data_IF_718038465247
#
_entry.id   IF_718038465247
#
_cell.length_a   1.000
_cell.length_b   1.000
_cell.length_c   1.000
_cell.angle_alpha   90.00
_cell.angle_beta   90.00
_cell.angle_gamma   90.00
#
_symmetry.space_group_name_H-M   'P 1'
#
loop_
_entity.id
_entity.type
_entity.pdbx_description
1 polymer ?
#
# COMPACT_ATOMS: atom_id res chain seq x y z
N UNK A 1 -25.65 40.52 45.19
CA UNK A 1 -25.00 39.10 44.37
C UNK A 1 -26.04 38.18 43.88
N UNK A 2 -26.11 38.05 42.83
CA UNK A 2 -26.34 36.59 41.64
C UNK A 2 -26.60 36.81 40.48
N UNK A 3 -25.14 36.56 39.83
CA UNK A 3 -24.57 35.28 39.64
C UNK A 3 -25.21 35.08 37.98
N UNK A 4 -24.00 35.59 37.07
CA UNK A 4 -24.51 35.37 35.51
C UNK A 4 -24.64 33.79 35.39
N UNK A 5 -25.90 33.41 34.22
CA UNK A 5 -25.81 32.30 34.03
C UNK A 5 -25.30 32.73 32.33
N UNK A 6 -24.10 31.73 32.12
CA UNK A 6 -23.46 31.48 31.02
C UNK A 6 -24.07 29.95 30.84
N UNK A 7 -24.33 30.23 29.46
CA UNK A 7 -25.55 28.92 28.75
C UNK A 7 -24.53 28.31 28.22
N UNK A 8 -23.92 27.13 29.02
CA UNK A 8 -22.94 26.73 27.71
C UNK A 8 -23.93 25.51 27.04
N UNK A 9 -24.11 25.86 25.93
CA UNK A 9 -24.65 24.58 25.10
C UNK A 9 -23.26 23.55 24.80
N UNK A 10 -23.47 22.60 25.62
CA UNK A 10 -22.86 21.36 25.54
C UNK A 10 -23.64 21.07 24.64
N UNK A 11 -22.95 20.82 23.36
CA UNK A 11 -23.27 19.89 22.24
C UNK A 11 -22.65 18.92 22.41
N UNK A 12 -23.49 18.05 23.27
CA UNK A 12 -23.26 16.33 23.27
C UNK A 12 -23.14 16.40 21.84
N UNK A 13 -22.04 15.75 21.36
CA UNK A 13 -21.66 14.90 20.42
C UNK A 13 -21.80 13.93 20.86
N UNK A 14 -22.99 12.99 20.09
CA UNK A 14 -23.17 11.71 20.46
C UNK A 14 -21.92 11.02 20.81
N UNK A 15 -21.56 9.78 21.76
CA UNK A 15 -20.69 9.17 22.05
C UNK A 15 -20.72 8.16 20.24
N UNK A 16 -19.60 8.50 19.71
CA UNK A 16 -19.44 7.07 18.53
C UNK A 16 -19.86 5.92 19.16
N UNK A 17 -21.17 6.13 18.29
CA UNK A 17 -21.73 4.24 19.13
C UNK A 17 -21.65 3.38 18.64
N UNK A 18 -20.80 3.53 17.68
CA UNK A 18 -20.33 2.42 16.48
C UNK A 18 -18.97 2.30 16.32
N UNK A 19 -17.97 2.59 17.35
CA UNK A 19 -16.33 2.20 17.23
C UNK A 19 -16.82 0.75 17.86
N UNK A 20 -15.83 0.12 17.37
CA UNK A 20 -15.80 -1.68 17.37
C UNK A 20 -14.62 -1.33 18.34
N UNK A 21 -15.21 -2.74 19.44
CA UNK A 21 -14.26 -2.61 20.89
C UNK A 21 -12.89 -3.21 20.32
N UNK A 22 -11.47 -2.55 20.80
CA UNK A 22 -10.37 -2.94 20.85
C UNK A 22 -10.27 -4.58 21.33
N UNK A 23 -11.00 -5.40 22.10
CA UNK A 23 -11.01 -6.53 22.69
C UNK A 23 -11.31 -8.00 21.00
N UNK A 24 -12.60 -6.52 21.22
CA UNK A 24 -13.22 -7.62 19.73
C UNK A 24 -12.11 -7.42 18.67
N UNK A 25 -11.93 -6.08 18.56
CA UNK A 25 -11.00 -6.26 16.91
C UNK A 25 -9.89 -7.37 17.07
N UNK A 26 -8.96 -7.35 17.94
CA UNK A 26 -7.58 -8.28 18.89
C UNK A 26 -8.53 -9.57 18.34
N UNK A 27 -9.85 -9.87 18.68
CA UNK A 27 -10.11 -11.16 19.06
C UNK A 27 -10.26 -11.86 17.29
N UNK A 28 -10.90 -11.06 16.83
CA UNK A 28 -11.29 -11.30 15.92
C UNK A 28 -10.10 -11.21 14.11
N UNK A 29 -8.93 -11.18 14.50
CA UNK A 29 -7.60 -10.59 13.83
C UNK A 29 -6.88 -11.91 14.40
N UNK A 30 -6.97 -11.74 15.54
CA UNK A 30 -6.32 -13.52 15.86
C UNK A 30 -7.08 -14.71 14.85
N UNK A 31 -8.34 -14.84 14.52
CA UNK A 31 -9.07 -15.87 13.72
C UNK A 31 -8.49 -15.63 12.93
N UNK A 32 -8.24 -14.94 11.87
CA UNK A 32 -7.46 -14.00 10.84
C UNK A 32 -6.38 -14.62 10.62
N UNK A 33 -5.46 -14.51 11.67
CA UNK A 33 -3.94 -14.77 11.71
C UNK A 33 -3.82 -16.38 11.83
N UNK A 34 -5.15 -16.90 12.70
CA UNK A 34 -5.54 -18.52 12.57
C UNK A 34 -5.73 -19.31 11.72
N UNK A 35 -5.81 -18.55 10.31
CA UNK A 35 -6.55 -18.88 9.40
C UNK A 35 -8.40 -19.56 9.75
N UNK A 36 -8.67 -19.14 10.65
CA UNK A 36 -9.73 -19.79 11.02
C UNK A 36 -10.83 -18.78 10.17
N UNK A 37 -11.85 -18.57 9.33
CA UNK A 37 -12.41 -18.34 8.50
C UNK A 37 -13.43 -18.16 9.12
N UNK A 38 -14.34 -19.45 9.17
CA UNK A 38 -15.50 -19.31 9.49
C UNK A 38 -16.22 -18.39 10.40
N UNK A 39 -15.55 -17.66 11.64
CA UNK A 39 -16.34 -16.96 12.90
C UNK A 39 -15.73 -15.73 12.07
N UNK A 40 -15.03 -15.45 11.05
CA UNK A 40 -14.54 -13.68 10.73
C UNK A 40 -15.30 -13.37 9.77
N UNK A 41 -15.85 -14.85 8.15
CA UNK A 41 -16.84 -14.78 7.72
C UNK A 41 -18.71 -14.04 8.33
N UNK A 42 -18.56 -14.80 9.54
CA UNK A 42 -19.70 -14.36 10.05
C UNK A 42 -19.90 -13.19 10.85
N UNK A 43 -18.85 -13.15 11.39
CA UNK A 43 -18.82 -11.08 11.89
C UNK A 43 -18.34 -10.41 10.47
N UNK A 44 -17.81 -10.68 9.43
CA UNK A 44 -18.17 -9.32 8.59
C UNK A 44 -19.13 -9.47 8.01
N UNK A 45 -20.11 -10.29 7.83
CA UNK A 45 -21.49 -10.90 7.25
C UNK A 45 -22.53 -9.87 7.89
N UNK A 46 -22.29 -10.33 9.95
CA UNK A 46 -23.33 -9.79 10.70
C UNK A 46 -23.11 -8.72 11.13
N UNK A 47 -22.41 -7.87 11.12
CA UNK A 47 -21.74 -6.64 11.56
C UNK A 47 -21.31 -5.23 10.48
N UNK A 48 -21.61 -5.61 9.60
CA UNK A 48 -21.56 -5.17 7.80
C UNK A 48 -22.29 -3.33 7.63
N UNK A 49 -23.67 -3.61 8.28
CA UNK A 49 -24.82 -2.91 8.42
C UNK A 49 -24.38 -1.67 9.39
N UNK A 50 -23.99 -1.96 10.79
CA UNK A 50 -23.47 -1.10 11.80
C UNK A 50 -21.85 -0.68 11.83
N UNK A 51 -21.18 -1.48 11.48
CA UNK A 51 -19.56 -0.84 11.36
C UNK A 51 -19.32 -0.27 9.99
N UNK A 52 -20.27 -0.21 9.01
CA UNK A 52 -19.79 0.66 8.05
C UNK A 52 -18.65 1.94 7.50
N UNK A 53 -18.74 2.42 8.85
CA UNK A 53 -17.95 3.61 8.99
C UNK A 53 -16.81 3.51 9.89
N UNK A 54 -16.79 2.20 10.46
CA UNK A 54 -15.84 1.91 11.34
C UNK A 54 -14.57 1.60 10.94
N UNK A 55 -13.24 1.73 10.78
CA UNK A 55 -11.87 1.44 9.97
C UNK A 55 -11.91 0.04 10.40
N UNK A 56 -11.76 -0.10 11.64
CA UNK A 56 -11.43 -1.54 12.00
C UNK A 56 -11.81 -2.44 11.09
N UNK A 57 -13.12 -2.34 11.06
CA UNK A 57 -14.27 -3.29 10.35
C UNK A 57 -13.65 -4.08 9.18
N UNK A 58 -12.56 -2.66 8.31
CA UNK A 58 -12.07 -2.62 6.86
C UNK A 58 -10.94 -3.26 7.22
N UNK A 59 -9.93 -3.07 8.37
CA UNK A 59 -8.71 -4.19 8.86
C UNK A 59 -9.00 -5.27 8.73
N UNK A 60 -10.33 -5.94 9.41
CA UNK A 60 -10.28 -7.52 9.35
C UNK A 60 -10.70 -7.80 7.58
N UNK A 61 -11.35 -6.77 7.11
CA UNK A 61 -12.15 -7.32 5.72
C UNK A 61 -10.83 -7.58 4.86
N UNK A 62 -9.76 -6.63 4.78
CA UNK A 62 -8.84 -6.07 4.12
C UNK A 62 -7.90 -7.60 4.23
N UNK A 63 -7.51 -7.92 5.76
CA UNK A 63 -6.49 -8.92 6.48
C UNK A 63 -7.25 -10.34 6.36
N UNK A 64 -8.46 -10.34 5.99
CA UNK A 64 -9.57 -11.94 5.73
C UNK A 64 -9.06 -12.02 4.31
N UNK A 65 -9.39 -10.82 3.67
CA UNK A 65 -9.63 -10.90 1.69
C UNK A 65 -8.19 -11.89 1.50
N UNK A 66 -6.92 -11.03 1.89
CA UNK A 66 -5.71 -11.82 1.68
C UNK A 66 -5.69 -12.78 2.20
N UNK A 67 -5.44 -13.44 3.64
CA UNK A 67 -5.44 -14.42 4.06
C UNK A 67 -5.88 -15.62 3.50
N UNK A 68 -7.55 -15.36 3.49
CA UNK A 68 -8.31 -16.47 2.87
C UNK A 68 -8.10 -16.80 0.90
N UNK A 69 -7.84 -15.51 0.63
CA UNK A 69 -7.21 -15.77 -0.91
C UNK A 69 -6.08 -15.93 -1.23
N UNK A 70 -4.95 -15.50 -0.68
CA UNK A 70 -3.40 -16.14 -0.51
C UNK A 70 -3.50 -17.74 -0.55
N UNK A 71 -3.95 -18.49 -0.95
CA UNK A 71 -3.76 -20.03 -0.81
C UNK A 71 -2.47 -20.44 -1.78
N UNK A 72 -2.37 -21.52 -0.96
CA UNK A 72 -0.81 -22.09 -1.67
C UNK A 72 -1.61 -23.92 -1.90
N UNK A 73 -0.90 -24.07 -2.92
CA UNK A 73 -1.46 -25.60 -3.65
C UNK A 73 0.15 -26.69 -3.59
N UNK A 74 -0.66 -27.54 -2.98
CA UNK A 74 0.90 -28.64 -3.23
C UNK A 74 -0.02 -29.29 -4.88
N UNK A 75 1.43 -28.95 -5.28
CA UNK A 75 1.25 -30.10 -6.62
C UNK A 75 1.98 -31.12 -6.66
N UNK A 76 1.58 -32.06 -7.46
CA UNK A 76 2.27 -33.62 -7.71
C UNK A 76 2.22 -33.44 -9.27
N UNK A 77 3.25 -33.49 -9.83
CA UNK A 77 3.27 -33.87 -11.19
C UNK A 77 4.41 -34.31 -11.48
N UNK A 78 4.86 -35.02 -13.00
CA UNK A 78 6.06 -35.46 -13.97
C UNK A 78 7.06 -33.95 -13.85
N UNK A 79 7.58 -34.23 -14.03
CA UNK A 79 8.49 -33.83 -14.90
C UNK A 79 10.16 -33.31 -13.72
N UNK A 80 10.38 -32.04 -13.97
CA UNK A 80 12.15 -31.62 -13.61
C UNK A 80 11.14 -30.62 -12.21
N UNK A 81 11.96 -30.62 -10.73
CA UNK A 81 11.66 -30.07 -10.00
C UNK A 81 11.91 -28.77 -9.92
N UNK A 82 11.37 -27.37 -9.77
CA UNK A 82 11.71 -26.11 -9.67
C UNK A 82 12.53 -26.08 -7.96
N UNK A 83 12.79 -25.05 -7.47
CA UNK A 83 13.93 -25.02 -6.39
C UNK A 83 13.08 -24.74 -5.17
N UNK A 84 13.12 -25.62 -4.29
CA UNK A 84 11.88 -25.70 -3.47
C UNK A 84 11.07 -26.88 -3.39
N UNK A 85 10.96 -27.32 -4.56
CA UNK A 85 10.21 -28.53 -4.89
C UNK A 85 11.23 -29.63 -4.38
N UNK A 86 10.23 -31.00 -3.20
CA UNK A 86 10.70 -32.34 -3.37
C UNK A 86 10.83 -32.91 -4.95
N UNK A 87 11.83 -33.61 -5.43
CA UNK A 87 12.02 -34.25 -6.37
C UNK A 87 11.33 -36.06 -6.16
N UNK A 88 10.71 -36.32 -6.80
CA UNK A 88 9.98 -37.63 -6.60
C UNK A 88 10.84 -38.72 -7.48
N UNK A 89 11.46 -39.55 -7.29
CA UNK A 89 12.76 -40.49 -8.16
C UNK A 89 11.65 -41.93 -8.19
N UNK A 90 12.05 -42.29 -8.98
CA UNK A 90 12.07 -43.85 -9.27
C UNK A 90 12.93 -44.90 -8.53
N UNK A 91 12.17 -46.08 -7.71
CA UNK A 91 12.94 -46.54 -6.66
C UNK A 91 14.09 -47.18 -7.23
N UNK A 92 14.23 -47.89 -8.65
CA UNK A 92 14.86 -49.07 -9.51
C UNK A 92 15.84 -48.26 -10.67
N UNK A 93 15.81 -46.98 -10.79
CA UNK A 93 16.58 -46.28 -11.73
C UNK A 93 16.99 -45.02 -10.82
N UNK A 94 16.43 -44.78 -9.74
CA UNK A 94 16.72 -43.49 -9.14
C UNK A 94 16.70 -42.24 -10.03
N UNK A 95 15.99 -42.07 -11.47
CA UNK A 95 15.17 -41.34 -12.20
C UNK A 95 14.34 -40.10 -11.54
N UNK A 96 14.73 -38.97 -11.82
CA UNK A 96 13.37 -37.80 -11.28
C UNK A 96 12.30 -38.55 -12.14
N UNK A 97 11.72 -38.64 -11.95
CA UNK A 97 9.99 -38.99 -12.99
C UNK A 97 9.03 -38.03 -12.10
N UNK A 98 9.16 -37.42 -11.50
CA UNK A 98 8.01 -35.74 -11.20
C UNK A 98 8.49 -35.10 -9.56
N UNK A 99 7.93 -34.30 -8.97
CA UNK A 99 7.54 -33.24 -7.83
C UNK A 99 6.61 -33.57 -7.23
N UNK A 100 6.87 -33.17 -5.95
CA UNK A 100 5.78 -32.30 -5.29
C UNK A 100 6.41 -31.33 -4.61
N UNK A 101 5.57 -30.20 -5.00
CA UNK A 101 5.73 -28.84 -4.98
C UNK A 101 4.79 -27.73 -4.50
N UNK A 102 4.94 -26.57 -3.50
CA UNK A 102 4.15 -25.61 -3.73
C UNK A 102 3.32 -24.68 -5.18
N UNK A 103 2.51 -24.30 -5.00
CA UNK A 103 2.11 -23.41 -6.27
C UNK A 103 1.33 -22.66 -5.62
N UNK A 104 0.72 -21.29 -6.24
CA UNK A 104 -0.08 -20.19 -5.50
C UNK A 104 -0.85 -20.49 -6.33
N UNK A 105 -2.62 -20.21 -5.66
CA UNK A 105 -3.25 -20.80 -6.24
C UNK A 105 -4.45 -19.57 -5.32
N UNK A 106 -4.00 -18.49 -6.00
CA UNK A 106 -4.66 -17.31 -5.20
C UNK A 106 -5.99 -16.87 -6.09
N UNK A 107 -6.90 -16.90 -4.92
CA UNK A 107 -8.45 -16.14 -5.18
C UNK A 107 -8.20 -14.96 -5.57
N UNK A 108 -8.26 -14.33 -6.59
CA UNK A 108 -7.29 -12.82 -6.88
C UNK A 108 -8.79 -12.29 -6.46
N UNK A 109 -9.81 -12.92 -6.78
CA UNK A 109 -11.49 -12.34 -7.36
C UNK A 109 -11.72 -11.40 -5.59
N UNK A 110 -11.48 -13.08 -4.66
CA UNK A 110 -11.51 -12.42 -3.57
C UNK A 110 -10.66 -11.33 -2.83
N UNK A 111 -9.69 -10.96 -3.16
CA UNK A 111 -8.86 -9.97 -2.60
C UNK A 111 -8.66 -8.93 -3.34
N UNK A 112 -9.13 -8.72 -4.54
CA UNK A 112 -9.65 -7.58 -5.25
C UNK A 112 -11.10 -6.69 -4.81
N UNK A 113 -12.14 -7.64 -4.53
CA UNK A 113 -13.25 -7.22 -3.48
C UNK A 113 -13.52 -6.60 -2.40
N UNK A 114 -12.17 -7.09 -1.54
CA UNK A 114 -12.11 -6.69 -0.01
C UNK A 114 -11.20 -4.96 -0.32
N UNK A 115 -10.34 -4.85 -1.51
CA UNK A 115 -9.88 -4.09 -1.46
C UNK A 115 -10.67 -3.00 -2.04
N UNK A 116 -11.79 -3.53 -2.87
CA UNK A 116 -12.57 -2.61 -3.72
C UNK A 116 -13.75 -2.10 -2.66
N UNK A 117 -14.22 -2.74 -1.82
CA UNK A 117 -15.08 -2.41 -0.50
C UNK A 117 -14.62 -1.81 0.92
N UNK A 118 -13.24 -1.61 0.51
CA UNK A 118 -12.57 -1.12 1.64
C UNK A 118 -11.87 0.82 0.87
N UNK A 119 -11.85 0.49 -0.16
CA UNK A 119 -11.44 1.68 -1.07
C UNK A 119 -12.91 2.41 -1.18
N UNK A 120 -13.57 2.14 -1.22
CA UNK A 120 -15.22 2.87 -1.13
C UNK A 120 -15.79 3.67 -0.09
N UNK A 121 -14.98 2.87 1.10
CA UNK A 121 -15.59 3.00 2.21
C UNK A 121 -14.61 4.46 3.45
N UNK A 122 -13.37 4.27 2.32
CA UNK A 122 -12.08 5.53 2.86
C UNK A 122 -12.15 6.73 2.96
N UNK A 123 -13.93 6.94 2.30
CA UNK A 123 -14.38 8.89 2.80
C UNK A 123 -14.74 8.72 3.78
N UNK A 124 -15.20 7.92 4.57
CA UNK A 124 -15.62 7.62 5.77
C UNK A 124 -14.58 8.00 7.34
N UNK A 125 -13.36 7.87 6.95
CA UNK A 125 -12.01 7.43 7.48
C UNK A 125 -10.77 7.76 7.03
N UNK A 126 -11.27 8.93 6.18
CA UNK A 126 -10.06 9.16 5.09
C UNK A 126 -8.99 9.69 5.89
N UNK A 127 -8.58 9.79 6.93
CA UNK A 127 -7.55 9.65 7.90
C UNK A 127 -6.56 8.76 8.21
N UNK A 128 -7.03 7.53 7.82
CA UNK A 128 -6.37 6.26 8.70
C UNK A 128 -5.21 5.81 7.64
N UNK A 129 -4.39 6.30 7.55
CA UNK A 129 -3.09 6.07 6.17
C UNK A 129 -2.58 4.50 6.44
N UNK A 130 -2.98 3.99 7.94
CA UNK A 130 -2.61 2.54 7.81
C UNK A 130 -3.37 1.47 6.83
N UNK A 131 -4.82 2.20 6.36
CA UNK A 131 -5.73 1.42 5.49
C UNK A 131 -5.26 1.29 4.11
N UNK A 132 -4.59 2.90 3.72
CA UNK A 132 -4.59 3.06 2.66
C UNK A 132 -2.93 2.27 2.14
N UNK A 133 -1.77 2.04 3.35
CA UNK A 133 -1.09 1.33 3.20
C UNK A 133 -1.69 -0.32 3.10
N UNK A 134 -1.80 -0.56 3.98
CA UNK A 134 -2.91 -2.07 3.71
C UNK A 134 -2.91 -2.22 2.23
N UNK A 135 -4.01 -1.45 1.58
CA UNK A 135 -4.07 -1.67 -0.15
C UNK A 135 -3.15 -1.98 -0.64
N UNK A 136 -2.37 -0.33 -0.93
CA UNK A 136 -0.77 -0.52 -1.26
C UNK A 136 -0.14 -1.90 -1.22
N UNK A 137 0.13 -2.12 0.13
CA UNK A 137 0.86 -3.29 0.61
C UNK A 137 0.07 -4.66 -0.04
N UNK A 138 -1.14 -5.05 0.16
CA UNK A 138 -2.02 -6.34 -0.54
C UNK A 138 -1.97 -6.12 -2.50
N UNK A 139 -1.90 -5.05 -2.80
CA UNK A 139 -2.15 -5.25 -4.12
C UNK A 139 -0.40 -4.80 -4.35
N UNK A 140 0.55 -4.87 -4.61
CA UNK A 140 2.06 -5.15 -4.23
C UNK A 140 2.27 -6.29 -4.50
N UNK A 141 1.83 -7.22 -3.32
CA UNK A 141 1.92 -8.76 -3.02
C UNK A 141 1.26 -9.30 -4.45
N UNK A 142 0.27 -9.00 -5.03
CA UNK A 142 -0.52 -9.77 -6.25
C UNK A 142 -0.11 -8.58 -7.81
N UNK A 143 0.65 -8.28 -7.11
CA UNK A 143 1.47 -7.67 -8.86
C UNK A 143 0.40 -6.41 -9.50
N UNK A 144 -0.90 -5.69 -8.47
CA UNK A 144 -1.64 -5.09 -9.04
C UNK A 144 -1.08 -3.56 -8.91
N UNK A 145 0.11 -3.17 -10.04
CA UNK A 145 0.82 -2.00 -10.01
C UNK A 145 -0.27 -1.01 -10.34
N UNK A 146 -1.08 -0.88 -10.98
CA UNK A 146 -2.66 -0.10 -11.57
C UNK A 146 -3.00 0.88 -9.90
N UNK A 147 -3.56 -0.86 -9.00
CA UNK A 147 -3.98 -0.05 -7.64
C UNK A 147 -2.98 0.65 -6.96
N UNK A 148 -1.71 0.20 -6.90
CA UNK A 148 -0.92 0.26 -6.30
C UNK A 148 -0.55 1.94 -6.76
N UNK A 149 -0.24 2.39 -8.12
CA UNK A 149 -0.01 3.88 -8.03
C UNK A 149 -1.35 4.55 -7.82
N UNK A 150 -2.70 4.03 -8.31
CA UNK A 150 -3.94 5.32 -7.97
C UNK A 150 -4.16 5.20 -6.48
N UNK A 151 -3.41 4.13 -5.61
CA UNK A 151 -3.73 4.16 -4.04
C UNK A 151 -2.72 4.82 -3.82
N UNK A 152 -1.83 5.40 -4.56
CA UNK A 152 -0.61 6.26 -3.82
C UNK A 152 -0.93 7.52 -4.12
N UNK A 153 -1.73 7.54 -5.49
CA UNK A 153 -1.77 8.86 -5.94
C UNK A 153 -3.05 9.90 -4.86
N UNK A 154 -3.76 8.77 -4.48
CA UNK A 154 -4.88 9.02 -3.13
C UNK A 154 -4.43 9.03 -2.16
N UNK A 155 -3.62 8.87 -1.82
CA UNK A 155 -3.02 9.03 -0.18
C UNK A 155 -2.38 10.68 -0.57
N UNK A 156 -1.68 10.87 -1.67
CA UNK A 156 -1.25 12.33 -1.68
C UNK A 156 -2.31 13.00 -1.31
N UNK A 157 -3.33 13.16 -2.01
CA UNK A 157 -3.90 14.37 -2.44
C UNK A 157 -4.59 14.15 -1.54
N UNK A 158 -5.53 13.02 -0.27
CA UNK A 158 -5.88 13.79 1.01
C UNK A 158 -5.57 14.16 1.93
N UNK A 159 -3.90 13.64 1.44
CA UNK A 159 -2.88 14.31 2.23
C UNK A 159 -3.05 15.68 2.39
N UNK A 160 -3.36 16.49 1.73
CA UNK A 160 -3.54 18.12 0.60
C UNK A 160 -4.87 18.51 1.19
N UNK A 161 -5.75 17.41 1.65
CA UNK A 161 -6.56 17.58 2.05
C UNK A 161 -7.30 17.82 3.47
N UNK A 162 -6.69 17.27 4.82
CA UNK A 162 -6.74 16.98 5.86
C UNK A 162 -5.09 17.50 6.32
N UNK A 163 -5.07 18.54 5.67
CA UNK A 163 -3.07 19.04 5.92
C UNK A 163 -2.42 18.41 6.84
N UNK A 164 -2.37 16.88 6.36
CA UNK A 164 -1.83 15.76 6.69
C UNK A 164 -1.64 15.08 7.98
N UNK A 165 -3.10 15.39 8.75
CA UNK A 165 -3.13 15.14 9.73
C UNK A 165 -3.85 13.82 9.66
N UNK A 166 -2.86 12.87 9.30
CA UNK A 166 -2.51 11.28 9.31
C UNK A 166 -3.30 10.67 10.66
N UNK A 167 -3.55 9.25 11.30
CA UNK A 167 -3.89 8.58 11.96
C UNK A 167 -3.84 7.46 11.75
N UNK A 168 -2.97 6.57 12.48
CA UNK A 168 -2.87 5.05 12.34
C UNK A 168 -3.45 4.10 13.33
N UNK A 169 -3.97 3.25 13.08
CA UNK A 169 -4.14 1.99 13.66
C UNK A 169 -5.20 2.26 14.44
N UNK A 170 -5.58 2.11 15.60
CA UNK A 170 -6.73 2.07 17.06
C UNK A 170 -6.52 3.33 17.76
N UNK A 171 -5.07 3.24 17.73
CA UNK A 171 -4.66 4.22 18.70
C UNK A 171 -5.19 6.01 18.15
N UNK A 172 -5.34 5.89 16.84
CA UNK A 172 -5.84 6.98 15.87
C UNK A 172 -4.80 8.54 16.09
N UNK A 173 -3.56 7.81 16.51
CA UNK A 173 -2.03 9.16 16.46
C UNK A 173 -1.15 8.58 15.60
N UNK A 174 -0.26 9.26 15.66
CA UNK A 174 1.17 9.44 15.25
C UNK A 174 2.19 9.81 16.03
N UNK A 175 3.32 9.05 16.29
CA UNK A 175 4.32 9.67 17.00
C UNK A 175 5.48 10.55 16.85
N UNK A 176 5.52 10.56 15.22
CA UNK A 176 6.39 11.01 14.36
C UNK A 176 5.56 12.04 13.43
N UNK A 177 6.35 13.05 12.25
CA UNK A 177 6.15 13.92 11.49
C UNK A 177 5.34 13.10 10.52
N UNK A 178 3.15 13.02 10.47
CA UNK A 178 2.81 12.39 9.69
C UNK A 178 2.99 12.76 8.45
N UNK A 179 3.76 14.17 7.66
CA UNK A 179 3.75 14.27 6.24
C UNK A 179 4.81 13.92 6.34
N UNK A 180 6.13 13.75 6.80
CA UNK A 180 7.17 13.05 6.65
C UNK A 180 7.22 11.15 6.23
N UNK A 181 6.54 10.52 7.62
CA UNK A 181 6.07 9.65 7.43
C UNK A 181 5.30 9.10 6.37
N UNK A 182 4.73 9.68 6.37
CA UNK A 182 3.63 8.80 4.71
C UNK A 182 4.65 9.28 3.13
N UNK A 183 5.28 10.66 3.14
CA UNK A 183 6.57 10.89 2.15
C UNK A 183 7.46 9.55 2.19
N UNK A 184 7.93 9.54 3.21
CA UNK A 184 9.04 8.76 3.04
C UNK A 184 8.40 7.27 2.78
N UNK A 185 6.99 6.44 3.15
CA UNK A 185 6.71 5.21 2.83
C UNK A 185 6.31 5.29 0.94
N UNK A 186 5.83 6.49 1.13
CA UNK A 186 5.31 6.43 -0.85
C UNK A 186 6.84 6.29 -1.37
N UNK A 187 7.75 6.69 -1.05
CA UNK A 187 8.94 6.78 -1.46
C UNK A 187 9.44 5.47 -1.54
N UNK A 188 9.16 4.54 -0.89
CA UNK A 188 9.69 2.49 -0.39
C UNK A 188 8.90 2.39 -1.74
N UNK A 189 7.42 2.33 -2.30
CA UNK A 189 6.63 2.15 -2.76
C UNK A 189 7.14 2.86 -4.33
N UNK A 190 7.55 3.29 -4.24
CA UNK A 190 8.28 3.86 -5.76
C UNK A 190 9.51 3.02 -5.95
N UNK A 191 10.56 2.93 -5.29
CA UNK A 191 10.94 1.91 -5.09
C UNK A 191 10.85 0.84 -6.04
N UNK A 192 9.89 0.04 -5.32
CA UNK A 192 9.52 -1.29 -5.43
C UNK A 192 8.94 -0.98 -7.05
N UNK A 193 7.55 0.33 -7.27
CA UNK A 193 7.58 -0.08 -8.58
C UNK A 193 8.44 0.09 -9.76
N UNK A 194 9.51 0.65 -9.46
CA UNK A 194 10.73 0.87 -10.21
C UNK A 194 11.44 0.00 -10.29
N UNK A 195 11.59 -1.37 -9.34
CA UNK A 195 11.98 -2.61 -9.75
C UNK A 195 11.77 -3.73 -9.88
N UNK A 196 10.38 -2.96 -10.37
CA UNK A 196 9.58 -4.36 -11.05
C UNK A 196 9.81 -4.88 -12.65
N UNK A 197 10.26 -3.41 -12.56
CA UNK A 197 11.07 -3.54 -14.71
C UNK A 197 9.70 -3.91 -14.84
N UNK A 198 8.45 -3.48 -15.04
CA UNK A 198 7.37 -3.54 -15.60
C UNK A 198 6.88 -2.13 -16.52
N UNK A 199 6.73 -2.30 -17.68
CA UNK A 199 5.48 -0.58 -18.41
C UNK A 199 4.59 -0.92 -17.39
N UNK A 200 3.44 -1.32 -16.35
CA UNK A 200 2.30 -1.10 -15.79
C UNK A 200 2.90 -0.20 -14.64
N UNK A 201 4.02 -0.84 -14.15
CA UNK A 201 4.69 0.08 -13.06
C UNK A 201 5.80 0.88 -13.34
N UNK A 202 5.96 1.31 -14.27
CA UNK A 202 6.72 2.53 -14.71
C UNK A 202 5.70 3.38 -14.70
N UNK A 203 4.53 2.97 -15.66
CA UNK A 203 3.40 4.22 -15.72
C UNK A 203 2.86 4.30 -14.09
N UNK A 204 2.40 3.18 -13.72
CA UNK A 204 2.09 3.77 -11.70
C UNK A 204 3.02 4.88 -11.41
N UNK A 205 4.19 4.56 -11.34
CA UNK A 205 5.62 5.55 -10.99
C UNK A 205 5.82 6.87 -11.46
N UNK A 206 5.82 7.21 -13.11
CA UNK A 206 5.11 8.28 -13.48
C UNK A 206 3.89 8.89 -12.82
N UNK A 207 2.81 8.44 -12.57
CA UNK A 207 1.78 9.13 -11.86
C UNK A 207 1.64 9.26 -11.26
N UNK A 208 2.51 9.01 -9.76
CA UNK A 208 2.71 9.29 -8.37
C UNK A 208 3.99 10.33 -8.40
N UNK A 209 4.47 10.33 -9.21
CA UNK A 209 5.81 11.31 -9.46
C UNK A 209 5.12 12.66 -9.63
N UNK A 210 4.26 12.18 -10.67
CA UNK A 210 3.56 13.95 -11.03
C UNK A 210 2.46 14.01 -10.06
N UNK A 211 1.82 13.33 -9.51
CA UNK A 211 1.14 13.48 -8.17
C UNK A 211 2.21 14.35 -7.15
N UNK A 212 3.45 13.66 -6.71
CA UNK A 212 3.79 14.12 -5.73
C UNK A 212 4.25 15.90 -6.15
N UNK A 213 4.78 16.13 -7.25
CA UNK A 213 5.07 17.50 -7.74
C UNK A 213 4.06 18.27 -7.94
N UNK A 214 2.64 18.03 -7.88
CA UNK A 214 1.04 18.57 -7.61
C UNK A 214 0.77 19.18 -6.37
N UNK A 215 0.80 18.10 -5.78
CA UNK A 215 0.69 18.12 -4.38
C UNK A 215 1.69 18.54 -3.30
N UNK A 216 2.93 18.50 -3.73
CA UNK A 216 3.82 19.03 -2.60
C UNK A 216 5.56 19.20 -3.90
N UNK A 217 5.08 20.56 -4.03
CA UNK A 217 5.79 21.15 -5.18
C UNK A 217 7.56 21.59 -4.65
N UNK A 218 7.51 21.60 -3.48
CA UNK A 218 8.55 22.43 -2.55
C UNK A 218 9.43 20.45 -2.10
N UNK A 219 9.05 19.71 -2.39
CA UNK A 219 9.84 18.57 -2.11
C UNK A 219 10.40 17.70 -3.71
N UNK A 220 11.68 17.65 -3.29
CA UNK A 220 12.67 16.95 -3.87
C UNK A 220 12.01 15.52 -4.69
N UNK A 221 11.41 14.33 -4.48
CA UNK A 221 10.80 13.68 -4.51
C UNK A 221 10.42 13.02 -5.87
N UNK A 222 9.40 13.66 -6.38
CA UNK A 222 8.57 13.73 -7.51
C UNK A 222 9.33 14.01 -8.82
N UNK A 223 10.44 15.04 -8.35
CA UNK A 223 11.09 15.56 -9.50
C UNK A 223 12.28 14.32 -9.90
N UNK A 224 12.45 14.23 -8.96
CA UNK A 224 13.84 13.20 -9.12
C UNK A 224 13.37 11.17 -9.22
N UNK A 225 11.96 11.17 -9.11
CA UNK A 225 11.74 9.95 -9.12
C UNK A 225 11.48 10.11 -11.06
N UNK A 226 10.73 11.24 -11.49
CA UNK A 226 10.70 11.49 -13.44
C UNK A 226 11.93 11.44 -13.42
N UNK A 227 12.94 11.95 -13.21
CA UNK A 227 14.55 12.05 -13.86
C UNK A 227 14.69 10.90 -13.80
N UNK A 228 14.91 9.93 -12.93
CA UNK A 228 15.37 8.50 -12.46
C UNK A 228 15.11 7.45 -13.23
N UNK A 229 13.37 7.62 -13.45
CA UNK A 229 12.74 7.21 -14.50
C UNK A 229 12.80 7.07 -16.01
N UNK A 230 13.15 8.57 -16.16
CA UNK A 230 13.15 9.05 -17.90
C UNK A 230 14.88 8.68 -17.98
N UNK A 231 15.76 8.93 -17.20
CA UNK A 231 16.92 7.96 -17.52
C UNK A 231 17.07 6.84 -18.16
N UNK A 232 16.88 6.07 -17.03
CA UNK A 232 16.88 4.51 -17.15
C UNK A 232 15.87 4.06 -18.49
N UNK A 233 14.65 4.74 -18.95
CA UNK A 233 14.34 4.82 -20.21
C UNK A 233 14.87 5.57 -21.19
N UNK A 234 16.01 5.87 -21.32
CA UNK A 234 17.23 6.56 -22.39
C UNK A 234 16.36 7.86 -22.68
N UNK A 235 15.63 8.45 -22.29
CA UNK A 235 14.94 10.21 -22.41
C UNK A 235 15.60 11.10 -21.56
N UNK A 236 16.92 10.89 -22.18
CA UNK A 236 17.82 11.97 -21.66
C UNK A 236 17.42 13.75 -21.60
N UNK A 237 16.87 13.83 -22.39
CA UNK A 237 16.15 15.30 -22.16
C UNK A 237 15.10 15.65 -21.22
N UNK A 238 14.31 14.86 -21.12
CA UNK A 238 13.57 14.14 -19.82
C UNK A 238 14.02 14.35 -18.84
N UNK A 239 14.81 13.17 -18.81
CA UNK A 239 15.41 13.14 -17.26
C UNK A 239 16.30 14.72 -16.50
N UNK A 240 16.99 14.88 -17.97
CA UNK A 240 17.78 16.32 -17.53
C UNK A 240 16.90 17.55 -16.99
N UNK A 241 15.72 17.39 -17.74
CA UNK A 241 14.32 18.52 -17.05
C UNK A 241 14.50 18.43 -15.58
N UNK A 242 13.71 17.58 -15.65
CA UNK A 242 13.22 16.78 -13.99
C UNK A 242 14.20 16.92 -13.09
N UNK A 243 15.49 16.36 -13.27
CA UNK A 243 17.12 15.85 -12.23
C UNK A 243 17.05 17.55 -12.37
N UNK A 244 17.36 19.39 -12.76
CA UNK A 244 17.22 20.21 -13.29
C UNK A 244 16.62 21.08 -11.79
N UNK A 245 14.93 20.54 -12.03
CA UNK A 245 14.25 21.19 -10.99
C UNK A 245 14.10 20.61 -9.76
N UNK A 246 14.52 19.47 -9.46
CA UNK A 246 14.87 18.68 -8.53
C UNK A 246 16.27 19.64 -7.54
N UNK A 247 17.22 19.65 -8.40
CA UNK A 247 18.28 20.50 -8.34
C UNK A 247 18.20 21.76 -7.77
N UNK A 248 17.04 22.83 -8.53
CA UNK A 248 16.60 23.99 -7.94
C UNK A 248 15.82 23.90 -6.80
N UNK A 249 15.55 22.83 -5.99
CA UNK A 249 15.07 22.97 -4.64
C UNK A 249 15.82 22.47 -3.27
N UNK A 250 16.42 21.33 -4.01
CA UNK A 250 17.92 21.00 -2.75
C UNK A 250 19.54 21.36 -3.95
N UNK A 251 20.31 22.11 -4.30
CA UNK A 251 21.08 22.43 -5.28
C UNK A 251 22.50 21.44 -4.42
N UNK A 252 22.17 20.74 -2.68
CA UNK A 252 23.58 20.22 -2.45
C UNK A 252 22.73 18.63 -2.14
N UNK A 253 21.71 18.31 -2.87
CA UNK A 253 20.93 16.47 -2.79
C UNK A 253 21.99 15.91 -3.32
N UNK A 254 22.55 14.96 -2.85
CA UNK A 254 23.56 14.17 -3.02
C UNK A 254 23.12 13.16 -3.57
N UNK A 255 21.85 12.77 -4.41
CA UNK A 255 21.09 11.57 -4.83
C UNK A 255 21.31 12.58 -5.98
N UNK A 256 20.45 13.72 -6.47
CA UNK A 256 20.58 14.67 -7.88
C UNK A 256 21.42 14.93 -8.32
N UNK A 257 22.63 15.27 -7.50
CA UNK A 257 23.87 15.01 -8.11
C UNK A 257 24.21 14.35 -8.84
N UNK A 258 24.44 13.44 -8.18
CA UNK A 258 24.81 11.72 -8.62
C UNK A 258 24.00 11.15 -9.81
N UNK A 259 22.28 11.30 -9.67
CA UNK A 259 21.92 11.34 -11.09
C UNK A 259 22.57 12.08 -12.04
N UNK A 260 22.56 12.98 -11.98
CA UNK A 260 22.85 14.29 -13.03
C UNK A 260 24.44 14.10 -13.56
N UNK A 261 25.25 13.19 -12.66
CA UNK A 261 26.60 12.94 -13.18
C UNK A 261 26.34 11.97 -14.18
N UNK A 262 25.36 10.74 -13.77
CA UNK A 262 24.74 9.37 -14.38
C UNK A 262 24.86 9.90 -15.83
N UNK A 263 23.62 10.90 -15.59
CA UNK A 263 22.78 11.68 -17.21
C UNK A 263 24.14 12.15 -18.14
N UNK A 264 25.06 13.02 -17.43
CA UNK A 264 25.83 13.26 -18.20
C UNK A 264 26.79 12.21 -18.82
N UNK A 265 27.27 11.30 -18.09
CA UNK A 265 27.97 10.30 -19.09
C UNK A 265 27.17 9.47 -19.83
N UNK A 266 26.27 9.54 -19.98
CA UNK A 266 25.18 8.81 -20.76
C UNK A 266 24.92 9.83 -21.76
N UNK A 267 25.05 10.70 -21.98
CA UNK A 267 25.05 12.02 -23.24
C UNK A 267 26.19 12.19 -24.00
N UNK A 268 27.36 11.56 -23.42
CA UNK A 268 28.63 11.56 -24.43
C UNK A 268 28.98 10.14 -24.73
N UNK A 269 28.14 9.36 -24.51
CA UNK A 269 28.54 8.27 -25.09
C UNK A 269 27.51 7.36 -26.59
#
# INVERSE_FOLDING_TARGET
>A
MLSKLVLIILILFPPVLDAMDVKEFRTIMDKVNASNFDPVEKFLKDNKAELLKDPEYYVILLNYSYAKGNKEQIVVAKGKPQKGDFALEDKDTGEVVGFLGNRPNQDIELILKGISETQKALSSFNNRLDIYFGIVHIASLINRWDIVGTQLVEILRVSKAIDNQWKWGTINSMDDDPKKFMLENVQERVKQLFNAEKEEADNALKTVAEAMIKEYPDVIYGYTNLGVLYLANNKLALAEKYLNQALTIDPNDKIVLGNLRILKERKND
#
